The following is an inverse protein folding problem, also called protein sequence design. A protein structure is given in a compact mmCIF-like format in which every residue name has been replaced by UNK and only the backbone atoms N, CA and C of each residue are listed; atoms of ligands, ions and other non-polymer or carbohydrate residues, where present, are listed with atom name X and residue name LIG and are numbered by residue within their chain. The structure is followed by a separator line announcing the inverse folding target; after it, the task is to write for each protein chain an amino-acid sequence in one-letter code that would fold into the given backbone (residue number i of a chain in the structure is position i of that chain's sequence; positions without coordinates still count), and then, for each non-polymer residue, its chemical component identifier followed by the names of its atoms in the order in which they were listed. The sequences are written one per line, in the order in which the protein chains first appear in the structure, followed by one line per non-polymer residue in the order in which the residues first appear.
data_IF_352012766651
#
_entry.id   IF_352012766651
#
_cell.length_a   1.000
_cell.length_b   1.000
_cell.length_c   1.000
_cell.angle_alpha   90.00
_cell.angle_beta   90.00
_cell.angle_gamma   90.00
#
_symmetry.space_group_name_H-M   'P 1'
#
loop_
_entity.id
_entity.type
_entity.pdbx_description
1 polymer ?
#
# COMPACT_ATOMS: atom_id res chain seq x y z
N UNK A 1 -9.21 -11.52 -33.81
CA UNK A 1 -7.76 -11.70 -34.32
C UNK A 1 -7.59 -10.43 -35.67
N UNK A 2 -7.36 -9.92 -35.47
CA UNK A 2 -7.13 -8.52 -36.35
C UNK A 2 -5.87 -8.67 -37.56
N UNK A 3 -6.01 -9.10 -38.77
CA UNK A 3 -5.43 -9.03 -40.02
C UNK A 3 -4.43 -7.70 -39.66
N UNK A 4 -2.75 -7.50 -39.90
CA UNK A 4 -1.87 -6.51 -39.28
C UNK A 4 -0.69 -6.64 -39.55
N UNK A 5 -0.46 -6.13 -40.69
CA UNK A 5 0.87 -6.55 -41.55
C UNK A 5 2.22 -5.59 -40.57
N UNK A 6 2.08 -5.65 -39.11
CA UNK A 6 2.69 -4.61 -38.27
C UNK A 6 2.71 -5.87 -37.18
N UNK A 7 3.99 -6.06 -36.34
CA UNK A 7 4.66 -6.59 -35.27
C UNK A 7 4.87 -5.65 -34.15
N UNK A 8 4.33 -5.24 -32.81
CA UNK A 8 4.75 -4.35 -32.40
C UNK A 8 5.74 -5.26 -30.93
N UNK A 9 6.70 -4.64 -30.46
CA UNK A 9 7.29 -5.26 -29.56
C UNK A 9 6.71 -4.31 -28.05
N UNK A 10 6.87 -4.52 -27.20
CA UNK A 10 5.93 -4.00 -25.80
C UNK A 10 7.45 -3.98 -25.37
N UNK A 11 7.70 -2.29 -24.21
CA UNK A 11 8.71 -1.85 -23.52
C UNK A 11 8.44 -1.82 -22.22
N UNK A 12 7.00 -2.36 -21.79
CA UNK A 12 6.99 -2.80 -20.30
C UNK A 12 8.06 -4.18 -19.96
N UNK A 13 8.38 -4.04 -18.55
CA UNK A 13 8.78 -5.38 -18.50
C UNK A 13 8.75 -6.81 -18.45
N UNK A 14 9.17 -8.04 -18.94
CA UNK A 14 8.61 -9.08 -19.05
C UNK A 14 8.99 -9.75 -18.05
N UNK A 15 8.05 -10.68 -17.56
CA UNK A 15 7.86 -11.55 -16.90
C UNK A 15 8.75 -12.63 -17.10
N UNK A 16 9.05 -13.15 -18.05
CA UNK A 16 9.64 -14.74 -18.28
C UNK A 16 10.90 -14.60 -18.92
N UNK A 17 11.97 -14.04 -18.23
CA UNK A 17 13.15 -13.80 -18.71
C UNK A 17 13.83 -15.26 -17.90
N UNK A 18 14.67 -15.92 -18.24
CA UNK A 18 15.52 -16.82 -17.42
C UNK A 18 16.64 -16.55 -16.77
N UNK A 19 15.95 -16.89 -15.50
CA UNK A 19 16.28 -15.88 -13.99
C UNK A 19 18.54 -16.58 -14.03
N UNK A 20 18.44 -17.98 -14.65
CA UNK A 20 19.76 -18.19 -14.05
C UNK A 20 20.65 -18.01 -12.84
N UNK A 21 21.57 -17.59 -12.60
CA UNK A 21 22.13 -17.30 -11.37
C UNK A 21 21.75 -16.25 -10.23
N UNK A 22 20.55 -15.41 -10.81
CA UNK A 22 19.87 -14.23 -10.39
C UNK A 22 18.91 -14.97 -9.78
N UNK A 23 18.21 -16.23 -10.00
CA UNK A 23 16.77 -16.75 -9.41
C UNK A 23 17.73 -17.30 -7.54
N UNK A 24 19.06 -17.66 -7.55
CA UNK A 24 20.10 -18.01 -6.42
C UNK A 24 20.11 -17.06 -5.41
N UNK A 25 20.85 -15.69 -6.06
CA UNK A 25 20.65 -14.80 -5.56
C UNK A 25 20.15 -14.06 -4.88
N UNK A 26 18.96 -14.31 -5.52
CA UNK A 26 17.31 -13.72 -4.97
C UNK A 26 16.74 -14.62 -3.88
N UNK A 27 17.06 -15.70 -4.18
CA UNK A 27 16.54 -17.02 -3.11
C UNK A 27 17.50 -16.61 -2.09
N UNK A 28 18.92 -16.09 -2.09
CA UNK A 28 19.45 -16.22 -0.85
C UNK A 28 19.37 -14.95 -0.22
N UNK A 29 18.71 -14.08 -1.10
CA UNK A 29 18.07 -12.87 -0.19
C UNK A 29 17.37 -13.03 1.34
N UNK A 30 15.69 -13.92 0.61
CA UNK A 30 14.99 -14.31 1.03
C UNK A 30 15.04 -15.35 1.99
N UNK A 31 16.08 -16.28 1.92
CA UNK A 31 16.78 -17.07 3.20
C UNK A 31 17.49 -16.78 4.00
N UNK A 32 17.63 -15.63 4.04
CA UNK A 32 18.31 -14.97 5.43
C UNK A 32 17.56 -13.54 6.07
N UNK A 33 17.10 -13.37 7.19
CA UNK A 33 16.54 -12.63 7.76
C UNK A 33 17.43 -11.24 8.17
N UNK A 34 18.51 -11.21 8.39
CA UNK A 34 19.55 -10.01 8.38
C UNK A 34 19.48 -9.35 7.14
N UNK A 35 19.81 -10.07 5.97
CA UNK A 35 19.42 -9.53 4.58
C UNK A 35 17.92 -8.33 4.46
N UNK A 36 18.43 -6.77 4.63
CA UNK A 36 16.92 -6.09 4.93
C UNK A 36 16.92 -4.75 3.62
N UNK A 37 18.22 -4.45 3.30
CA UNK A 37 18.53 -3.41 2.24
C UNK A 37 19.09 -3.83 1.00
N UNK A 38 18.81 -4.27 0.32
CA UNK A 38 19.17 -4.95 -0.99
C UNK A 38 19.50 -4.21 -2.49
N UNK A 39 20.44 -3.91 -3.18
CA UNK A 39 20.30 -3.06 -4.55
C UNK A 39 20.72 -4.59 -5.33
N UNK A 40 19.68 -4.27 -6.69
CA UNK A 40 20.29 -4.22 -7.86
C UNK A 40 20.53 -3.62 -8.34
N UNK A 41 22.20 -3.75 -9.30
CA UNK A 41 22.31 -2.56 -9.66
C UNK A 41 22.45 -2.86 -11.07
N UNK A 42 22.90 -1.64 -11.89
CA UNK A 42 22.86 -2.40 -13.71
C UNK A 42 23.25 -0.89 -14.37
N UNK A 43 23.48 -1.06 -15.59
CA UNK A 43 22.95 0.03 -16.48
C UNK A 43 21.77 0.45 -16.91
N UNK A 44 21.81 1.45 -17.15
CA UNK A 44 20.24 2.25 -17.59
C UNK A 44 19.41 1.07 -18.81
N UNK A 45 18.04 0.24 -18.70
CA UNK A 45 17.61 -0.60 -19.55
C UNK A 45 18.50 -1.98 -19.50
N UNK A 46 18.99 -2.55 -18.07
CA UNK A 46 20.15 -3.57 -17.82
C UNK A 46 18.97 -4.69 -18.04
N UNK A 47 17.58 -4.96 -17.73
CA UNK A 47 16.75 -5.50 -17.49
C UNK A 47 16.46 -5.53 -16.00
N UNK A 48 16.88 -4.93 -15.41
CA UNK A 48 16.22 -4.92 -13.97
C UNK A 48 14.80 -5.15 -13.36
N UNK A 49 14.42 -4.75 -14.16
CA UNK A 49 12.60 -4.40 -13.58
C UNK A 49 12.05 -5.68 -14.22
N UNK A 50 12.69 -6.48 -15.41
CA UNK A 50 11.80 -7.46 -15.88
C UNK A 50 12.78 -8.68 -15.37
N UNK A 51 13.72 -8.42 -14.53
CA UNK A 51 14.26 -10.19 -13.72
C UNK A 51 13.26 -9.63 -12.88
N UNK A 52 12.96 -8.78 -11.93
CA UNK A 52 12.07 -8.60 -10.56
C UNK A 52 10.94 -9.12 -10.80
N UNK A 53 10.16 -9.11 -12.08
CA UNK A 53 8.99 -9.13 -12.71
C UNK A 53 8.83 -11.11 -12.91
N UNK A 54 10.25 -11.30 -13.51
CA UNK A 54 9.99 -12.92 -13.32
C UNK A 54 10.04 -13.69 -12.19
N UNK A 55 10.66 -13.20 -11.21
CA UNK A 55 10.99 -13.58 -10.06
C UNK A 55 9.80 -13.97 -9.44
N UNK A 56 8.99 -12.78 -9.41
CA UNK A 56 7.67 -12.58 -8.64
C UNK A 56 6.68 -13.33 -9.14
N UNK A 57 6.79 -13.93 -10.76
CA UNK A 57 5.99 -14.77 -11.58
C UNK A 57 6.05 -16.20 -11.01
N UNK A 58 7.48 -16.16 -10.69
CA UNK A 58 7.93 -17.61 -10.68
C UNK A 58 7.23 -17.93 -8.50
N UNK A 59 7.78 -16.94 -7.86
CA UNK A 59 7.34 -17.10 -6.85
C UNK A 59 6.53 -16.49 -6.03
N UNK A 60 5.10 -16.46 -6.58
CA UNK A 60 3.60 -16.37 -5.97
C UNK A 60 3.34 -15.81 -4.16
N UNK A 61 3.88 -16.96 -3.48
CA UNK A 61 4.23 -16.96 -2.20
C UNK A 61 4.53 -15.55 -1.60
N UNK A 62 5.45 -14.91 -2.23
CA UNK A 62 6.66 -13.60 -1.63
C UNK A 62 5.62 -12.47 -2.56
N UNK A 63 5.22 -11.52 -1.67
CA UNK A 63 4.36 -10.40 -1.76
C UNK A 63 5.27 -9.05 -2.17
N UNK A 64 5.01 -8.91 -3.33
CA UNK A 64 5.81 -7.48 -3.51
C UNK A 64 4.89 -6.00 -3.77
N UNK A 65 5.48 -5.00 -3.00
CA UNK A 65 4.86 -3.95 -3.59
C UNK A 65 6.02 -2.75 -3.98
N UNK A 66 5.64 -2.29 -4.94
CA UNK A 66 6.54 -1.50 -6.30
C UNK A 66 6.19 0.52 -6.04
N UNK A 67 7.32 1.06 -5.36
CA UNK A 67 6.96 2.41 -5.57
C UNK A 67 7.88 2.92 -6.80
N UNK A 68 7.69 3.42 -7.92
CA UNK A 68 8.07 4.40 -8.54
C UNK A 68 8.36 5.80 -8.66
N UNK A 69 9.22 6.32 -8.84
CA UNK A 69 9.60 7.58 -8.93
C UNK A 69 9.78 8.61 -10.72
N UNK A 70 9.53 8.14 -11.24
CA UNK A 70 9.93 8.63 -12.43
C UNK A 70 8.86 9.66 -12.95
N UNK A 71 8.24 9.61 -12.40
CA UNK A 71 6.59 10.54 -13.07
C UNK A 71 6.82 11.71 -12.83
N UNK A 72 7.71 12.06 -11.45
CA UNK A 72 8.11 13.45 -10.29
C UNK A 72 8.40 14.12 -10.94
N UNK A 73 9.85 14.26 -11.87
CA UNK A 73 10.32 15.50 -12.54
C UNK A 73 9.81 16.05 -13.85
N UNK A 74 8.66 15.03 -14.47
CA UNK A 74 8.13 15.94 -15.27
C UNK A 74 6.99 17.00 -14.74
N UNK A 75 6.30 16.45 -13.59
CA UNK A 75 5.46 17.57 -13.07
C UNK A 75 5.92 18.68 -12.68
N UNK A 76 7.18 18.85 -11.84
CA UNK A 76 7.56 20.04 -11.33
C UNK A 76 8.48 20.76 -12.71
N UNK A 77 9.12 20.62 -13.66
CA UNK A 77 9.93 20.57 -14.68
C UNK A 77 8.20 21.37 -15.52
N UNK A 78 7.47 20.72 -15.42
CA UNK A 78 5.80 21.53 -16.66
C UNK A 78 5.16 22.15 -15.47
N UNK A 79 5.39 22.55 -13.95
CA UNK A 79 4.86 23.69 -13.22
C UNK A 79 5.64 25.27 -12.44
N UNK A 80 7.04 24.84 -12.63
CA UNK A 80 7.68 25.59 -12.14
C UNK A 80 8.55 26.56 -13.49
N UNK A 81 8.43 26.27 -14.16
CA UNK A 81 9.18 26.63 -15.63
C UNK A 81 10.71 27.46 -15.32
N UNK A 82 11.72 26.81 -14.22
CA UNK A 82 12.76 26.61 -13.68
C UNK A 82 13.63 25.73 -14.16
N UNK A 83 14.29 25.60 -14.62
CA UNK A 83 14.95 24.20 -15.25
C UNK A 83 16.27 23.62 -14.12
N UNK A 84 15.55 24.04 -12.67
CA UNK A 84 17.11 23.83 -11.66
C UNK A 84 16.62 24.09 -10.24
N UNK A 85 15.06 24.05 -9.77
CA UNK A 85 15.24 23.61 -8.25
C UNK A 85 15.39 22.38 -8.01
N UNK A 86 16.61 21.94 -7.37
CA UNK A 86 16.98 20.69 -6.41
C UNK A 86 15.69 20.26 -5.60
N UNK A 87 15.10 18.96 -6.51
CA UNK A 87 14.04 18.21 -5.52
C UNK A 87 14.16 18.27 -4.54
N UNK A 88 13.13 18.93 -3.79
CA UNK A 88 13.31 18.87 -2.30
C UNK A 88 13.18 17.38 -1.53
N UNK A 89 14.24 16.86 -1.00
CA UNK A 89 13.99 15.77 -0.35
C UNK A 89 12.83 14.85 0.12
N UNK A 90 12.61 16.34 0.93
CA UNK A 90 10.86 16.32 1.42
C UNK A 90 9.85 15.88 0.14
N UNK A 91 9.60 15.78 -0.43
CA UNK A 91 8.75 16.31 -1.64
C UNK A 91 8.72 14.12 -2.48
N UNK A 92 10.56 13.99 -2.44
CA UNK A 92 10.23 12.51 -2.70
C UNK A 92 9.98 11.78 -1.47
N UNK A 93 10.35 11.63 0.09
CA UNK A 93 9.50 11.04 0.83
C UNK A 93 8.14 11.19 0.49
N UNK A 94 7.28 12.32 0.72
CA UNK A 94 6.03 12.21 0.53
C UNK A 94 5.43 11.58 -0.66
N UNK A 95 5.89 11.40 -1.90
CA UNK A 95 5.58 10.95 -2.76
C UNK A 95 5.86 9.62 -2.55
N UNK A 96 6.92 8.84 -2.04
CA UNK A 96 6.89 7.17 -1.22
C UNK A 96 6.07 7.52 -0.57
N UNK A 97 5.98 7.78 0.63
CA UNK A 97 4.65 7.88 1.91
C UNK A 97 2.73 7.59 0.73
N UNK A 98 2.73 8.90 -0.31
CA UNK A 98 1.63 8.23 -1.04
C UNK A 98 1.40 7.55 -1.70
N UNK A 99 2.59 6.50 -2.76
CA UNK A 99 2.30 5.50 -3.48
C UNK A 99 2.15 4.55 -2.64
N UNK A 100 2.84 4.58 -1.54
CA UNK A 100 2.79 3.05 -0.23
C UNK A 100 1.23 3.14 -0.13
N UNK A 101 0.79 4.22 0.65
CA UNK A 101 -0.41 4.19 0.91
C UNK A 101 -1.81 4.01 0.34
N UNK A 102 -1.42 4.26 -1.16
CA UNK A 102 -2.85 3.85 -1.90
C UNK A 102 -2.40 2.28 -2.51
N UNK A 103 -1.50 1.42 -2.03
CA UNK A 103 -1.18 0.40 -2.30
C UNK A 103 -1.37 -0.40 -1.20
N UNK A 104 -1.96 -0.31 0.26
CA UNK A 104 -2.09 -0.54 1.15
C UNK A 104 -3.92 -0.25 1.51
N UNK A 105 -4.66 -1.58 2.27
CA UNK A 105 -6.15 -1.64 2.12
C UNK A 105 -6.52 -0.82 3.38
N UNK A 106 -7.24 0.26 3.11
CA UNK A 106 -7.78 1.15 4.35
C UNK A 106 -7.96 0.52 5.63
N UNK A 107 -8.53 -0.88 5.68
CA UNK A 107 -9.23 -1.77 6.80
C UNK A 107 -7.49 -2.13 7.32
N UNK A 108 -6.88 -1.73 6.84
CA UNK A 108 -5.40 -2.54 7.60
C UNK A 108 -4.88 -1.15 8.31
N UNK A 109 -4.77 -0.10 7.78
CA UNK A 109 -3.84 1.03 8.28
C UNK A 109 -5.76 1.98 8.88
N UNK A 110 -6.09 1.49 9.79
CA UNK A 110 -7.37 1.73 10.20
C UNK A 110 -6.92 3.63 11.40
N UNK A 111 -5.77 3.69 11.58
CA UNK A 111 -4.92 4.72 12.49
C UNK A 111 -4.43 5.40 11.56
N UNK A 112 -4.35 5.49 10.64
CA UNK A 112 -3.65 6.48 9.91
C UNK A 112 -4.50 7.91 9.71
N UNK A 113 -3.53 9.05 9.74
CA UNK A 113 -3.95 10.42 9.70
C UNK A 113 -4.27 10.66 8.32
N UNK A 114 -3.16 9.86 7.44
CA UNK A 114 -3.68 10.16 5.72
C UNK A 114 -4.98 9.56 5.38
N UNK A 115 -5.33 10.30 4.36
CA UNK A 115 -6.68 10.37 3.86
C UNK A 115 -6.55 9.20 2.63
N UNK A 116 -7.09 8.35 3.23
CA UNK A 116 -7.58 7.34 2.44
C UNK A 116 -9.09 6.97 1.93
N UNK A 117 -9.08 7.43 0.71
CA UNK A 117 -10.48 7.45 0.35
C UNK A 117 -10.89 5.68 0.15
N UNK A 118 -12.17 5.54 1.20
CA UNK A 118 -13.03 4.14 0.93
C UNK A 118 -14.33 4.40 -0.02
N UNK A 119 -14.80 3.21 -0.57
CA UNK A 119 -16.12 3.27 -0.81
C UNK A 119 -16.70 2.72 0.19
N UNK A 120 -17.63 3.43 0.81
CA UNK A 120 -18.48 2.88 1.95
C UNK A 120 -19.93 1.99 1.42
N UNK A 121 -19.76 0.55 1.63
CA UNK A 121 -21.08 -0.37 1.39
C UNK A 121 -21.95 -0.19 2.19
N UNK A 122 -23.29 0.71 1.38
CA UNK A 122 -24.67 1.24 1.71
C UNK A 122 -25.23 -0.13 2.87
N UNK A 123 -25.25 -1.60 2.61
CA UNK A 123 -25.82 -2.37 3.48
C UNK A 123 -25.12 -2.47 5.09
N UNK A 124 -23.75 -1.80 4.60
CA UNK A 124 -23.44 -1.91 6.46
C UNK A 124 -23.99 -0.66 6.86
N UNK A 125 -24.26 0.15 6.51
CA UNK A 125 -24.91 1.46 6.97
C UNK A 125 -26.24 1.19 7.57
N UNK A 126 -26.72 0.64 6.59
CA UNK A 126 -28.32 0.23 6.67
C UNK A 126 -28.22 -0.69 7.90
N UNK A 127 -27.49 -2.06 8.13
CA UNK A 127 -27.88 -2.68 9.56
C UNK A 127 -27.12 -2.08 10.08
N UNK A 128 -26.28 -1.22 10.73
CA UNK A 128 -25.59 -0.37 11.29
C UNK A 128 -27.52 0.55 11.99
N UNK A 129 -28.07 0.99 11.19
CA UNK A 129 -29.11 1.92 11.31
C UNK A 129 -29.96 0.95 12.05
N UNK A 130 -30.38 -0.02 11.34
CA UNK A 130 -31.37 -0.77 12.15
C UNK A 130 -30.83 -1.13 13.35
N UNK A 131 -30.02 -1.89 13.67
CA UNK A 131 -29.40 -2.20 15.12
C UNK A 131 -29.23 -0.62 16.18
N UNK A 132 -28.80 0.03 15.37
CA UNK A 132 -29.29 1.77 16.42
C UNK A 132 -30.54 1.86 16.28
N UNK A 133 -31.37 1.77 15.73
CA UNK A 133 -33.36 2.39 15.94
C UNK A 133 -33.51 0.90 17.07
N UNK A 134 -33.40 -0.20 16.40
CA UNK A 134 -33.46 -1.70 17.44
C UNK A 134 -33.47 -1.03 18.82
N UNK A 135 -31.91 -0.98 18.99
CA UNK A 135 -31.21 -0.23 20.37
C UNK A 135 -32.35 0.88 21.20
N UNK A 136 -32.67 1.84 20.52
CA UNK A 136 -33.33 3.05 20.98
C UNK A 136 -34.77 2.54 21.46
N UNK A 137 -35.45 1.78 20.62
CA UNK A 137 -36.76 1.23 20.43
C UNK A 137 -36.57 0.43 22.07
N UNK A 138 -36.16 -0.34 21.83
CA UNK A 138 -35.86 -1.48 23.42
C UNK A 138 -35.34 -0.48 24.22
N UNK A 139 -34.71 0.44 24.43
CA UNK A 139 -34.48 1.28 25.80
C UNK A 139 -35.65 2.16 26.13
N UNK A 140 -36.38 2.90 24.88
CA UNK A 140 -37.58 3.03 25.01
C UNK A 140 -38.56 2.41 25.52
N UNK A 141 -38.86 0.67 24.89
CA UNK A 141 -39.62 0.05 26.22
C UNK A 141 -39.48 0.38 27.14
N UNK A 142 -38.73 -0.06 27.51
CA UNK A 142 -37.68 -0.56 28.98
C UNK A 142 -38.12 0.92 29.87
N UNK A 143 -37.83 1.91 29.47
CA UNK A 143 -37.83 3.18 30.26
C UNK A 143 -39.25 3.88 30.40
N UNK A 144 -40.32 3.54 29.18
CA UNK A 144 -41.92 4.17 28.61
C UNK A 144 -42.54 2.87 29.47
N UNK A 145 -42.49 1.90 29.77
CA UNK A 145 -43.25 0.48 29.67
C UNK A 145 -44.53 0.58 30.25
N UNK A 146 -44.68 1.73 31.09
CA UNK A 146 -46.37 2.09 31.62
C UNK A 146 -46.86 2.81 31.16
N UNK A 147 -46.20 3.85 30.38
CA UNK A 147 -46.93 5.02 29.33
C UNK A 147 -47.00 3.83 27.68
N UNK A 148 -46.48 3.20 27.28
CA UNK A 148 -46.68 2.65 26.67
C UNK A 148 -47.51 1.57 26.71
N UNK A 149 -48.02 1.10 27.86
CA UNK A 149 -49.30 -0.19 28.25
C UNK A 149 -50.62 0.71 28.26
N UNK A 150 -50.23 1.60 28.75
CA UNK A 150 -51.62 2.93 28.82
C UNK A 150 -51.78 3.29 27.08
N UNK A 151 -51.25 3.75 26.48
CA UNK A 151 -51.22 3.94 24.99
C UNK A 151 -51.78 2.75 23.92
N UNK A 152 -50.82 1.42 24.36
CA UNK A 152 -51.74 0.55 23.64
C UNK A 152 -53.20 0.08 24.49
N UNK A 153 -53.71 0.54 25.56
CA UNK A 153 -54.69 0.11 26.20
C UNK A 153 -55.80 1.26 24.98
N UNK A 154 -55.71 2.29 25.20
CA UNK A 154 -56.19 3.32 24.05
C UNK A 154 -56.69 3.13 22.40
N UNK A 155 -56.01 2.12 21.81
CA UNK A 155 -56.48 1.50 20.48
C UNK A 155 -57.43 1.06 20.43
N UNK A 156 -57.93 1.04 19.29
CA UNK A 156 -59.32 0.20 18.62
C UNK A 156 -59.02 -0.91 18.94
N UNK A 157 -59.60 -1.68 18.96
CA UNK A 157 -59.89 -3.75 19.10
C UNK A 157 -60.20 -3.92 17.66
N UNK A 158 -58.73 -4.23 17.49
CA UNK A 158 -58.06 -5.02 16.27
C UNK A 158 -57.05 -5.71 16.01
N UNK A 159 -56.67 -6.53 15.10
CA UNK A 159 -55.27 -7.12 15.10
C UNK A 159 -53.87 -6.39 15.28
N UNK A 160 -53.86 -5.29 15.52
CA UNK A 160 -52.94 -4.33 15.94
C UNK A 160 -52.79 -4.45 17.23
N UNK A 161 -53.74 -4.54 17.90
CA UNK A 161 -53.93 -3.90 19.33
C UNK A 161 -53.77 -5.26 19.79
N UNK A 162 -54.56 -5.97 19.40
CA UNK A 162 -54.06 -7.96 19.66
C UNK A 162 -52.24 -7.97 19.49
N UNK A 163 -52.06 -7.70 18.87
CA UNK A 163 -50.24 -8.00 18.90
C UNK A 163 -49.62 -7.26 19.64
N UNK A 164 -49.97 -5.89 19.88
CA UNK A 164 -48.95 -4.68 20.91
C UNK A 164 -49.67 -5.09 22.09
N UNK A 165 -50.24 -5.63 22.62
CA UNK A 165 -51.11 -6.45 24.32
C UNK A 165 -49.70 -7.01 24.60
N UNK A 166 -49.46 -8.00 23.46
CA UNK A 166 -48.44 -8.90 23.44
C UNK A 166 -47.40 -8.32 24.60
N UNK A 167 -46.71 -6.93 24.01
CA UNK A 167 -45.78 -6.12 24.33
C UNK A 167 -45.71 -5.71 25.87
N UNK A 168 -47.27 -5.70 26.44
CA UNK A 168 -47.08 -5.15 27.64
C UNK A 168 -47.40 -5.80 28.65
N UNK A 169 -46.49 -7.27 28.57
CA UNK A 169 -46.64 -7.87 29.59
C UNK A 169 -45.33 -7.89 29.81
N UNK A 170 -45.35 -7.96 31.60
CA UNK A 170 -44.20 -8.18 32.30
C UNK A 170 -43.12 -8.68 31.84
N UNK A 171 -43.13 -10.13 31.60
CA UNK A 171 -42.66 -11.00 30.95
C UNK A 171 -41.54 -10.61 29.63
N UNK A 172 -42.34 -9.41 28.76
CA UNK A 172 -41.90 -8.66 27.37
C UNK A 172 -40.73 -7.56 28.09
N UNK A 173 -41.44 -6.98 29.51
CA UNK A 173 -40.33 -6.10 30.06
C UNK A 173 -39.10 -6.91 30.17
N UNK A 174 -38.94 -8.08 30.92
CA UNK A 174 -38.02 -8.45 31.25
C UNK A 174 -36.68 -9.22 29.78
N UNK A 175 -37.86 -9.71 28.66
CA UNK A 175 -36.72 -9.42 27.70
C UNK A 175 -36.26 -8.35 26.83
N UNK A 176 -36.80 -8.23 26.73
CA UNK A 176 -36.57 -6.26 26.24
C UNK A 176 -35.09 -5.65 27.09
N UNK A 177 -35.19 -5.97 28.40
CA UNK A 177 -33.96 -5.58 29.11
C UNK A 177 -32.67 -6.47 28.60
N UNK A 178 -32.97 -7.67 28.97
CA UNK A 178 -32.15 -8.25 28.20
C UNK A 178 -31.41 -8.08 27.10
N UNK A 179 -32.40 -8.06 25.92
CA UNK A 179 -31.99 -7.37 24.56
C UNK A 179 -31.12 -6.54 25.02
N UNK A 180 -31.67 -4.95 25.39
CA UNK A 180 -31.33 -3.98 25.23
C UNK A 180 -29.72 -4.31 26.04
N UNK A 181 -29.46 -4.94 27.08
CA UNK A 181 -28.24 -4.99 27.73
C UNK A 181 -27.27 -5.68 27.00
N UNK A 182 -27.85 -6.72 26.00
CA UNK A 182 -27.18 -7.59 24.54
C UNK A 182 -26.54 -6.43 23.66
N UNK A 183 -27.52 -5.72 23.46
CA UNK A 183 -27.24 -4.53 22.40
C UNK A 183 -26.36 -3.33 22.75
N UNK A 184 -26.31 -2.84 24.00
CA UNK A 184 -25.92 -2.24 24.52
C UNK A 184 -24.47 -2.64 24.64
N UNK A 185 -23.95 -3.87 25.26
CA UNK A 185 -22.65 -4.43 25.13
C UNK A 185 -22.22 -4.18 23.61
N UNK A 186 -22.75 -4.67 22.85
CA UNK A 186 -22.19 -4.77 21.25
C UNK A 186 -21.96 -2.85 20.59
N UNK A 187 -22.95 -2.11 20.91
CA UNK A 187 -22.59 -0.82 20.93
C UNK A 187 -21.47 -0.09 21.82
N UNK A 188 -21.10 -0.41 23.16
CA UNK A 188 -20.17 -0.31 23.48
C UNK A 188 -18.96 -0.54 22.79
N UNK A 189 -18.93 -1.52 22.61
CA UNK A 189 -17.76 -2.63 22.19
C UNK A 189 -17.18 -2.01 20.77
N UNK A 190 -18.73 -1.56 19.80
CA UNK A 190 -18.54 -0.79 18.75
C UNK A 190 -17.56 0.66 18.80
N UNK A 191 -18.52 1.44 19.86
CA UNK A 191 -17.58 2.44 20.40
C UNK A 191 -16.61 2.94 20.85
N UNK A 192 -15.68 2.14 21.72
CA UNK A 192 -14.26 1.89 22.20
C UNK A 192 -13.46 1.49 21.13
N UNK A 193 -13.79 0.63 20.26
CA UNK A 193 -13.04 0.04 18.72
C UNK A 193 -12.74 1.42 18.05
N UNK A 194 -14.41 1.79 17.30
CA UNK A 194 -14.32 3.14 16.65
C UNK A 194 -13.01 4.22 17.49
N UNK A 195 -13.12 4.76 18.82
CA UNK A 195 -12.59 5.02 19.58
C UNK A 195 -11.09 4.61 19.18
N UNK A 196 -10.57 3.70 19.34
CA UNK A 196 -9.33 3.37 19.13
C UNK A 196 -8.81 3.44 18.07
N UNK A 197 -9.41 3.13 16.86
CA UNK A 197 -8.84 3.19 15.57
C UNK A 197 -9.00 4.16 14.88
N UNK A 198 -10.14 5.70 15.05
CA UNK A 198 -10.03 6.59 14.44
C UNK A 198 -9.71 8.15 15.66
N UNK A 199 -9.56 7.59 16.85
CA UNK A 199 -9.74 8.88 18.00
C UNK A 199 -10.32 9.95 17.85
N UNK A 200 -11.74 9.56 18.02
CA UNK A 200 -12.91 10.15 17.19
C UNK A 200 -13.29 11.06 18.60
N UNK A 201 -12.76 11.03 19.92
CA UNK A 201 -13.28 11.86 21.09
C UNK A 201 -11.87 12.62 21.30
N UNK A 202 -10.94 12.83 20.86
CA UNK A 202 -9.70 13.08 21.39
C UNK A 202 -9.33 14.58 21.20
N UNK A 203 -10.01 15.17 20.26
CA UNK A 203 -9.83 16.65 19.83
C UNK A 203 -11.15 16.79 19.28
N UNK A 204 -12.24 18.13 20.36
CA UNK A 204 -12.72 18.81 19.81
C UNK A 204 -12.23 20.22 19.42
N UNK A 205 -11.53 19.97 18.45
CA UNK A 205 -11.05 21.68 17.93
C UNK A 205 -11.27 21.34 16.50
N UNK A 206 -12.22 22.03 15.88
CA UNK A 206 -12.80 22.22 14.63
C UNK A 206 -11.57 23.05 14.19
N UNK A 207 -10.24 22.81 13.65
CA UNK A 207 -9.01 22.96 12.67
C UNK A 207 -8.42 21.44 12.46
N UNK A 208 -8.93 21.50 11.25
CA UNK A 208 -8.48 19.58 10.81
C UNK A 208 -7.01 19.78 11.21
N UNK A 209 -6.24 18.76 11.28
CA UNK A 209 -5.00 18.51 11.49
C UNK A 209 -4.83 17.13 10.21
N UNK A 210 -5.13 18.36 9.41
CA UNK A 210 -5.06 16.90 7.93
C UNK A 210 -3.78 17.59 7.38
N UNK A 211 -3.09 16.32 7.53
CA UNK A 211 -1.72 15.94 6.69
C UNK A 211 -1.53 16.17 5.22
N UNK A 212 -1.37 17.38 5.24
CA UNK A 212 -1.00 17.30 3.56
C UNK A 212 0.24 16.81 3.27
N UNK A 213 0.19 16.32 2.42
CA UNK A 213 1.71 15.56 2.36
C UNK A 213 2.18 16.66 1.17
N UNK A 214 2.09 17.09 1.25
CA UNK A 214 2.83 18.52 -0.21
C UNK A 214 2.84 20.06 0.50
N UNK A 215 2.79 19.96 1.80
CA UNK A 215 3.08 21.63 2.52
C UNK A 215 4.91 21.40 2.34
N UNK A 216 5.58 22.58 1.85
CA UNK A 216 6.63 22.67 1.19
C UNK A 216 7.19 23.14 3.14
N UNK A 217 7.93 22.41 4.23
CA UNK A 217 8.40 22.24 5.26
C UNK A 217 9.97 21.81 4.91
N UNK A 218 10.81 22.34 5.70
CA UNK A 218 12.21 22.39 5.87
C UNK A 218 12.18 21.22 6.03
N UNK A 219 11.52 20.48 7.23
CA UNK A 219 11.43 19.24 8.04
C UNK A 219 11.32 17.67 7.20
N UNK A 220 11.75 17.24 7.37
CA UNK A 220 11.57 15.51 6.39
C UNK A 220 10.52 14.73 7.59
N UNK A 221 9.72 14.60 6.25
CA UNK A 221 8.34 13.95 6.53
C UNK A 221 8.64 12.80 7.52
N UNK A 222 10.15 11.59 6.46
CA UNK A 222 10.14 10.75 7.88
C UNK A 222 10.58 10.96 9.24
N UNK A 223 10.90 12.02 9.67
CA UNK A 223 11.24 12.55 11.07
C UNK A 223 10.29 12.74 11.59
N UNK A 224 9.44 13.70 11.05
CA UNK A 224 8.38 14.21 11.64
C UNK A 224 6.83 13.62 11.78
N UNK A 225 6.77 12.21 10.91
CA UNK A 225 5.60 11.27 11.22
C UNK A 225 6.33 9.91 10.72
N UNK A 226 7.81 9.80 11.49
CA UNK A 226 7.85 8.49 11.67
C UNK A 226 7.21 7.57 12.36
N UNK A 227 6.49 7.70 13.32
CA UNK A 227 5.51 6.76 13.84
C UNK A 227 4.22 6.38 12.75
N UNK A 228 3.88 7.23 12.17
CA UNK A 228 2.94 7.01 10.76
C UNK A 228 3.33 5.93 9.57
N UNK A 229 4.87 6.77 9.22
CA UNK A 229 5.89 5.39 8.22
C UNK A 229 5.78 4.60 8.80
N UNK A 230 5.85 4.42 10.06
CA UNK A 230 6.52 2.71 10.54
C UNK A 230 5.44 2.01 10.73
N UNK A 231 4.04 2.70 11.01
CA UNK A 231 2.70 2.06 10.89
C UNK A 231 2.29 1.98 9.73
N UNK A 232 2.57 2.87 8.65
CA UNK A 232 2.08 2.08 7.01
C UNK A 232 2.87 0.42 6.40
N UNK A 233 4.35 0.77 6.84
CA UNK A 233 5.45 -0.15 6.36
C UNK A 233 5.02 -1.57 7.28
N UNK A 234 4.68 -1.53 9.04
CA UNK A 234 4.42 -2.50 9.45
C UNK A 234 2.77 -3.01 8.87
N UNK A 235 1.97 -2.30 8.55
CA UNK A 235 0.55 -2.31 8.38
C UNK A 235 0.60 -3.52 6.58
N UNK A 236 1.64 -3.08 5.54
CA UNK A 236 1.77 -3.45 4.08
C UNK A 236 1.75 -4.77 3.75
N UNK A 237 0.71 -5.16 3.45
CA UNK A 237 0.54 -6.95 3.44
C UNK A 237 1.52 -7.44 1.91
N UNK A 238 3.35 -7.33 2.44
CA UNK A 238 4.61 -7.41 1.49
C UNK A 238 5.53 -7.45 2.55
N UNK A 239 5.92 -9.05 1.71
CA UNK A 239 7.49 -9.17 2.12
C UNK A 239 8.62 -8.52 1.65
N UNK A 240 8.47 -7.94 0.17
CA UNK A 240 9.36 -7.01 -0.27
C UNK A 240 8.90 -5.62 -0.92
N UNK A 241 9.95 -4.56 -0.93
CA UNK A 241 9.18 -3.43 -1.62
C UNK A 241 10.11 -2.94 -2.06
N UNK A 242 9.71 -2.52 -3.81
CA UNK A 242 10.37 -2.34 -4.38
C UNK A 242 10.40 -0.94 -5.01
N UNK A 243 11.85 -0.21 -4.61
CA UNK A 243 11.67 0.90 -4.83
C UNK A 243 13.02 1.40 -6.27
N UNK A 244 11.94 1.89 -7.28
CA UNK A 244 12.37 2.29 -8.98
C UNK A 244 12.70 3.84 -9.29
N UNK A 245 13.82 3.98 -9.81
CA UNK A 245 13.82 5.32 -10.45
C UNK A 245 14.18 6.20 -9.49
N UNK A 246 14.77 5.81 -8.11
CA UNK A 246 15.75 6.50 -6.96
C UNK A 246 16.81 7.28 -6.71
N UNK A 247 17.24 6.86 -7.87
CA UNK A 247 19.23 7.09 -8.50
C UNK A 247 18.79 7.98 -9.65
N UNK A 248 17.51 9.01 -9.83
CA UNK A 248 17.27 10.12 -10.70
C UNK A 248 17.54 10.99 -9.77
N UNK A 249 17.06 11.19 -8.50
CA UNK A 249 17.35 12.61 -7.29
C UNK A 249 18.45 12.64 -6.90
N UNK A 250 19.63 11.80 -6.95
CA UNK A 250 20.91 12.18 -6.82
C UNK A 250 21.24 12.74 -4.68
N UNK A 251 20.60 11.69 -4.52
CA UNK A 251 20.50 12.19 -2.40
C UNK A 251 20.78 11.27 -2.23
N UNK A 252 21.85 10.91 -1.56
CA UNK A 252 22.48 10.14 -0.56
C UNK A 252 21.11 9.48 0.75
N UNK A 253 20.94 10.87 1.37
CA UNK A 253 20.19 11.32 2.51
C UNK A 253 18.76 9.87 2.44
N UNK A 254 18.52 10.30 1.46
CA UNK A 254 16.98 9.37 1.24
C UNK A 254 17.28 7.93 1.79
N UNK A 255 18.57 7.30 0.78
CA UNK A 255 18.77 6.07 1.50
C UNK A 255 19.14 5.73 2.70
N UNK A 256 19.63 6.61 3.35
CA UNK A 256 19.80 6.66 4.98
C UNK A 256 18.79 6.76 5.34
N UNK A 257 17.43 7.50 5.06
CA UNK A 257 16.24 7.35 6.20
C UNK A 257 15.24 5.90 5.45
N UNK A 258 15.52 5.72 4.60
CA UNK A 258 14.95 4.18 4.33
C UNK A 258 15.72 2.83 4.90
N UNK A 259 16.43 3.30 4.88
CA UNK A 259 17.50 2.13 5.73
C UNK A 259 17.46 2.18 7.27
N UNK A 260 16.82 3.34 8.15
CA UNK A 260 16.85 3.13 9.14
C UNK A 260 15.06 3.25 9.33
N UNK A 261 14.36 3.44 8.45
CA UNK A 261 12.87 3.08 8.59
C UNK A 261 12.84 1.42 8.75
N UNK A 262 13.70 0.85 7.43
CA UNK A 262 13.61 -0.84 7.46
C UNK A 262 14.21 -1.15 8.91
N UNK A 263 15.17 -0.96 9.38
CA UNK A 263 15.32 -0.95 10.56
C UNK A 263 14.58 -1.40 11.78
N UNK A 264 13.37 -0.37 11.72
CA UNK A 264 12.99 -0.02 12.75
C UNK A 264 11.55 -1.14 12.49
N UNK A 265 10.68 -0.90 11.44
CA UNK A 265 9.92 -1.39 10.66
C UNK A 265 10.11 -2.91 11.13
N UNK A 266 11.58 -4.07 10.74
CA UNK A 266 11.56 -5.17 10.97
C UNK A 266 11.28 -5.49 12.81
N UNK A 267 11.68 -4.25 13.28
CA UNK A 267 11.79 -4.71 15.06
C UNK A 267 10.52 -4.94 15.78
N UNK A 268 10.04 -3.48 15.21
CA UNK A 268 8.24 -3.51 15.39
C UNK A 268 7.74 -4.87 14.87
N UNK A 269 7.86 -5.54 13.87
CA UNK A 269 7.29 -6.11 12.99
C UNK A 269 7.57 -7.83 14.08
N UNK A 270 8.67 -7.77 14.51
CA UNK A 270 9.14 -8.79 15.24
C UNK A 270 8.25 -8.87 17.06
N UNK A 271 8.65 -7.55 17.86
CA UNK A 271 7.42 -7.18 18.78
C UNK A 271 6.42 -7.81 18.74
N UNK A 272 5.44 -7.09 17.58
CA UNK A 272 4.37 -7.35 18.16
C UNK A 272 3.53 -8.87 17.59
N UNK A 273 4.83 -9.85 17.53
CA UNK A 273 4.91 -11.24 17.30
C UNK A 273 3.65 -11.71 16.17
N UNK A 274 3.68 -10.89 14.78
CA UNK A 274 3.10 -11.13 13.76
C UNK A 274 4.20 -12.51 12.67
N UNK A 275 3.19 -13.23 12.51
CA UNK A 275 4.17 -14.79 11.98
C UNK A 275 4.59 -13.52 10.43
N UNK A 276 4.59 -12.21 10.29
CA UNK A 276 4.91 -11.58 9.02
C UNK A 276 6.75 -11.92 8.86
N UNK A 277 6.83 -12.72 7.62
CA UNK A 277 8.11 -12.23 6.90
C UNK A 277 9.27 -11.00 7.42
N UNK A 278 10.61 -11.20 7.54
CA UNK A 278 10.97 -9.68 7.11
C UNK A 278 10.87 -9.08 6.15
N UNK A 279 10.85 -7.90 6.42
CA UNK A 279 10.43 -6.64 5.04
C UNK A 279 11.41 -6.10 4.44
N UNK A 280 11.55 -6.51 3.22
CA UNK A 280 12.92 -6.34 2.85
C UNK A 280 13.00 -5.03 1.85
N UNK A 281 13.69 -3.99 1.53
CA UNK A 281 13.58 -2.99 0.98
C UNK A 281 14.70 -3.32 -0.65
N UNK A 282 14.41 -3.32 -1.66
CA UNK A 282 15.18 -3.77 -3.16
C UNK A 282 15.13 -2.47 -4.13
N UNK A 283 16.18 -1.83 -4.21
CA UNK A 283 16.36 -0.93 -4.59
C UNK A 283 17.01 -1.52 -6.39
N UNK A 284 16.13 -1.07 -7.57
CA UNK A 284 16.59 -0.46 -8.81
C UNK A 284 17.20 0.53 -8.72
N UNK A 285 18.81 0.17 -9.07
CA UNK A 285 19.74 1.15 -9.11
C UNK A 285 20.19 0.74 -10.53
N UNK A 286 20.73 2.46 -10.79
CA UNK A 286 22.40 2.80 -11.32
C UNK A 286 23.92 2.15 -11.01
N UNK A 287 24.26 1.33 -11.57
CA UNK A 287 25.74 1.25 -11.15
C UNK A 287 26.77 2.08 -10.55
N UNK A 288 26.52 3.73 -11.02
CA UNK A 288 27.43 4.86 -10.76
C UNK A 288 26.92 5.54 -9.68
N UNK A 289 25.58 5.30 -9.11
CA UNK A 289 25.14 6.13 -7.56
C UNK A 289 26.25 6.48 -6.68
N UNK A 290 26.74 5.56 -6.61
CA UNK A 290 27.16 5.51 -5.08
C UNK A 290 28.90 5.14 -5.43
N UNK A 291 29.63 5.87 -4.83
CA UNK A 291 31.10 5.69 -4.75
C UNK A 291 31.54 4.46 -3.91
N UNK A 292 32.51 3.86 -4.36
CA UNK A 292 32.64 2.86 -3.02
C UNK A 292 32.68 2.85 -1.94
N UNK A 293 32.91 2.98 -0.95
CA UNK A 293 32.34 3.88 0.56
C UNK A 293 31.08 3.63 0.69
N UNK A 294 30.25 4.09 0.08
CA UNK A 294 28.79 4.48 0.78
C UNK A 294 28.14 2.91 0.06
N UNK A 295 28.51 1.93 -0.49
CA UNK A 295 28.00 1.07 -1.12
C UNK A 295 27.55 0.06 0.21
N UNK A 296 28.44 -0.17 1.16
CA UNK A 296 28.12 -0.98 2.12
C UNK A 296 28.00 -0.60 2.79
N UNK A 297 27.86 0.69 3.22
CA UNK A 297 26.36 1.62 4.25
C UNK A 297 25.07 1.46 4.36
N UNK A 298 24.47 1.35 2.75
CA UNK A 298 23.19 1.11 2.72
C UNK A 298 22.61 -0.09 2.46
N UNK A 299 23.34 -0.78 1.84
CA UNK A 299 23.04 -2.41 0.79
C UNK A 299 23.95 -3.43 2.05
N UNK A 300 23.02 -4.54 2.36
CA UNK A 300 23.43 -5.54 2.85
C UNK A 300 24.06 -6.58 2.18
N UNK A 301 23.05 -6.59 0.84
CA UNK A 301 23.74 -7.39 0.02
C UNK A 301 23.23 -6.69 -1.69
N UNK A 302 24.36 -6.71 -2.85
CA UNK A 302 24.17 -6.16 -4.08
C UNK A 302 24.17 -7.21 -5.05
N UNK A 303 23.27 -7.28 -5.96
CA UNK A 303 22.95 -7.98 -7.30
C UNK A 303 23.72 -7.78 -8.26
N UNK A 304 24.51 -7.48 -8.98
CA UNK A 304 24.76 -6.55 -10.68
C UNK A 304 23.96 -7.11 -11.90
N UNK A 305 23.31 -6.44 -12.05
CA UNK A 305 22.43 -7.16 -13.02
C UNK A 305 23.18 -6.58 -14.50
N UNK A 306 23.47 -7.66 -15.15
CA UNK A 306 24.20 -7.58 -16.45
C UNK A 306 23.70 -7.03 -17.94
N UNK A 307 23.29 -6.16 -18.57
CA UNK A 307 22.58 -6.03 -19.61
C UNK A 307 22.53 -7.49 -20.68
N UNK A 308 20.77 -8.00 -20.73
CA UNK A 308 20.90 -8.97 -21.82
C UNK A 308 21.99 -8.27 -23.08
N UNK A 309 21.28 -7.21 -23.23
CA UNK A 309 21.97 -6.85 -24.76
C UNK A 309 23.16 -5.89 -24.69
N UNK A 310 24.29 -6.07 -24.86
CA UNK A 310 25.26 -5.38 -25.05
C UNK A 310 26.06 -5.17 -26.63
N UNK A 311 27.41 -4.52 -26.61
CA UNK A 311 27.94 -4.36 -28.05
C UNK A 311 27.98 -5.89 -28.55
N UNK A 312 28.86 -6.76 -27.73
CA UNK A 312 29.25 -8.05 -27.53
C UNK A 312 27.83 -9.00 -28.26
N UNK A 313 26.51 -8.46 -28.01
CA UNK A 313 26.03 -9.80 -28.72
C UNK A 313 24.56 -8.64 -28.94
N UNK A 314 24.59 -7.71 -29.54
CA UNK A 314 23.64 -6.72 -30.03
C UNK A 314 23.43 -6.89 -31.47
N UNK A 315 24.25 -7.20 -32.57
CA UNK A 315 24.02 -7.74 -33.73
C UNK A 315 23.03 -9.70 -33.52
N UNK A 316 23.26 -10.28 -33.06
CA UNK A 316 22.40 -11.17 -32.66
C UNK A 316 20.84 -11.28 -32.20
N UNK A 317 21.33 -9.98 -31.68
CA UNK A 317 19.42 -9.79 -30.68
C UNK A 317 19.04 -8.85 -32.18
N UNK A 318 19.86 -7.77 -32.65
CA UNK A 318 19.43 -7.03 -33.88
C UNK A 318 18.63 -8.55 -35.25
N UNK A 319 19.49 -9.01 -35.18
CA UNK A 319 19.05 -10.09 -36.19
C UNK A 319 17.86 -11.02 -36.46
N UNK A 320 17.87 -11.61 -34.41
CA UNK A 320 16.58 -12.16 -34.13
C UNK A 320 15.49 -11.15 -33.94
N UNK A 321 15.25 -9.73 -33.91
CA UNK A 321 14.26 -8.94 -33.83
C UNK A 321 13.79 -8.87 -35.48
N UNK A 322 14.77 -9.00 -36.49
CA UNK A 322 14.14 -8.93 -37.83
C UNK A 322 13.78 -9.76 -38.63
N UNK A 323 14.20 -11.09 -37.72
CA UNK A 323 13.98 -12.33 -38.53
C UNK A 323 11.93 -12.33 -37.93
N UNK A 324 11.84 -11.94 -36.58
CA UNK A 324 10.78 -12.42 -35.96
C UNK A 324 9.53 -11.55 -36.54
N UNK A 325 10.29 -10.21 -37.14
CA UNK A 325 9.61 -8.98 -37.86
C UNK A 325 9.30 -9.83 -39.21
N UNK A 326 9.69 -10.32 -39.56
CA UNK A 326 10.12 -10.79 -40.93
C UNK A 326 10.36 -10.22 -42.14
N UNK A 327 11.25 -8.77 -41.70
CA UNK A 327 11.81 -7.75 -42.59
C UNK A 327 13.71 -8.08 -42.19
N UNK A 328 14.04 -9.08 -41.93
CA UNK A 328 15.58 -9.65 -42.35
C UNK A 328 16.14 -9.40 -43.64
N UNK A 329 15.63 -10.46 -44.32
CA UNK A 329 15.37 -10.48 -46.43
C UNK A 329 15.55 -8.91 -46.54
N UNK A 330 15.11 -7.62 -46.09
CA UNK A 330 14.87 -6.66 -46.81
C UNK A 330 16.48 -5.74 -46.28
N UNK A 331 17.12 -6.24 -45.54
CA UNK A 331 18.13 -5.21 -45.38
C UNK A 331 19.59 -6.55 -45.89
N UNK A 332 20.54 -5.97 -46.33
CA UNK A 332 21.97 -6.23 -46.81
C UNK A 332 22.75 -6.85 -45.28
N UNK A 333 23.26 -7.94 -45.64
CA UNK A 333 24.02 -8.15 -44.08
C UNK A 333 25.06 -7.55 -43.57
N UNK A 334 25.75 -7.33 -45.08
CA UNK A 334 26.75 -6.05 -44.67
C UNK A 334 26.70 -4.41 -44.82
N UNK A 335 25.20 -4.46 -44.59
CA UNK A 335 24.80 -3.10 -44.03
C UNK A 335 24.25 -3.38 -42.44
N UNK A 336 24.20 -4.74 -41.60
CA UNK A 336 24.21 -5.28 -40.29
C UNK A 336 25.28 -4.77 -40.00
N UNK A 337 26.00 -5.44 -40.31
CA UNK A 337 27.14 -5.36 -39.25
C UNK A 337 28.29 -3.66 -39.31
#
# INVERSE_FOLDING_TARGET
MSDGSYKFQKLTPISDVELGIYKNAIDFVFANDDLKNIAISGQYSAGKSSLVESYKKSHSNIKFVHISLAHFRATEEAETNEPSKAISETALEGKILNQLIHQINADDIPQTNFKVKKKIKTSNIVINTIFTVLLIATVLHVTLFNKWGEFVSLLSDGVLKTLLTLSTRHDTLLISGFIATIMSFIFIYKLIKTQKNRNVFKKINVQGNEIEIFEESEESYFDRYLNEVLYLFENVNADAIIFEDMDRFNSNHIFERLHEVNRLVNIQRTLAGHKKSTLRFIYLLRDDIFISKDRTKFFDYIIPVIPVVDSSNSYDHFISHFDDGGILELFNERFLQ
#
